data_IF_473237502426
#
_entry.id   IF_473237502426
#
_cell.length_a   1.000
_cell.length_b   1.000
_cell.length_c   1.000
_cell.angle_alpha   90.00
_cell.angle_beta   90.00
_cell.angle_gamma   90.00
#
_symmetry.space_group_name_H-M   'P 1'
#
loop_
_entity.id
_entity.type
_entity.pdbx_description
1 polymer ?
#
# COMPACT_ATOMS: atom_id res chain seq x y z
N UNK A 1 -16.45 16.82 7.14
CA UNK A 1 -16.55 17.89 8.29
C UNK A 1 -15.22 19.22 7.48
N UNK A 2 -16.94 20.16 6.95
CA UNK A 2 -16.09 21.37 6.38
C UNK A 2 -15.58 21.95 7.16
N UNK A 3 -14.39 22.04 7.54
CA UNK A 3 -14.06 23.32 8.51
C UNK A 3 -13.96 24.54 7.75
N UNK A 4 -14.23 25.86 8.23
CA UNK A 4 -14.54 27.00 6.78
C UNK A 4 -13.52 27.20 6.76
N UNK A 5 -13.59 27.21 5.04
CA UNK A 5 -12.13 27.84 4.42
C UNK A 5 -11.60 26.62 3.78
N UNK A 6 -11.42 25.40 4.52
CA UNK A 6 -10.41 24.48 3.56
C UNK A 6 -11.62 23.75 2.89
N UNK A 7 -10.78 23.04 1.80
CA UNK A 7 -11.20 22.44 0.93
C UNK A 7 -11.30 20.68 1.51
N UNK A 8 -12.46 20.35 1.14
CA UNK A 8 -12.83 18.36 1.63
C UNK A 8 -11.54 18.07 0.89
N UNK A 9 -10.82 17.12 1.19
CA UNK A 9 -10.33 16.01 0.44
C UNK A 9 -11.18 15.06 0.10
N UNK A 10 -11.52 14.32 -1.00
CA UNK A 10 -11.64 13.28 -1.23
C UNK A 10 -11.63 11.89 -0.47
N UNK A 11 -12.20 11.51 0.39
CA UNK A 11 -11.59 9.84 1.02
C UNK A 11 -13.45 9.33 1.35
N UNK A 12 -12.51 7.76 0.96
CA UNK A 12 -13.39 6.83 1.48
C UNK A 12 -12.98 5.50 2.76
N UNK A 13 -13.72 5.47 3.28
CA UNK A 13 -13.48 4.60 4.49
C UNK A 13 -13.84 2.94 4.07
N UNK A 14 -13.71 2.27 4.08
CA UNK A 14 -13.63 0.93 3.94
C UNK A 14 -13.00 0.01 4.73
N UNK A 15 -14.25 -0.98 4.92
CA UNK A 15 -13.64 -1.79 6.06
C UNK A 15 -14.54 -3.18 6.05
N UNK A 16 -13.88 -4.82 6.57
CA UNK A 16 -14.93 -5.76 6.18
C UNK A 16 -14.69 -6.94 5.36
N UNK A 17 -15.23 -7.79 5.04
CA UNK A 17 -14.74 -8.55 3.90
C UNK A 17 -14.60 -8.50 2.76
N UNK A 18 -15.13 -7.45 2.43
CA UNK A 18 -15.27 -6.87 0.85
C UNK A 18 -14.34 -5.95 1.06
N UNK A 19 -13.39 -5.45 1.88
CA UNK A 19 -12.60 -4.22 1.31
C UNK A 19 -11.30 -4.60 0.58
N UNK A 20 -11.10 -5.29 0.52
CA UNK A 20 -10.10 -5.48 -0.57
C UNK A 20 -10.63 -5.69 -1.77
N UNK A 21 -11.81 -6.21 -2.46
CA UNK A 21 -12.67 -6.22 -3.73
C UNK A 21 -13.00 -4.63 -3.78
N UNK A 22 -13.38 -3.62 -2.80
CA UNK A 22 -14.07 -2.59 -2.75
C UNK A 22 -12.53 -1.66 -2.62
N UNK A 23 -11.48 -1.74 -2.53
CA UNK A 23 -10.71 -1.08 -2.62
C UNK A 23 -10.04 -1.07 -3.95
N UNK A 24 -9.85 -2.49 -4.44
CA UNK A 24 -9.16 -2.57 -6.15
C UNK A 24 -10.04 -2.01 -7.10
N UNK A 25 -11.69 -1.68 -7.05
CA UNK A 25 -13.01 -1.48 -7.86
C UNK A 25 -13.00 0.45 -7.59
N UNK A 26 -12.71 0.89 -6.64
CA UNK A 26 -13.06 2.38 -6.25
C UNK A 26 -11.54 3.23 -6.36
N UNK A 27 -10.20 2.44 -5.89
CA UNK A 27 -9.08 3.57 -6.28
C UNK A 27 -8.59 3.22 -7.99
N UNK A 28 -7.41 4.07 -7.84
CA UNK A 28 -7.01 4.20 -9.56
C UNK A 28 -5.38 4.35 -8.92
N UNK A 29 -4.64 4.37 -10.00
CA UNK A 29 -2.87 4.42 -9.53
C UNK A 29 -3.11 6.02 -9.75
N UNK A 30 -2.22 6.18 -8.12
CA UNK A 30 -1.70 7.26 -7.81
C UNK A 30 -2.52 7.87 -6.89
N UNK A 31 -3.59 6.62 -6.18
CA UNK A 31 -4.64 7.21 -5.02
C UNK A 31 -3.37 6.87 -3.76
N UNK A 32 -4.16 7.23 -2.41
CA UNK A 32 -3.25 7.09 -1.12
C UNK A 32 -4.09 5.98 -0.59
N UNK A 33 -3.81 4.66 -0.11
CA UNK A 33 -4.18 3.97 0.58
C UNK A 33 -3.75 4.00 2.01
N UNK A 34 -4.49 4.49 2.92
CA UNK A 34 -4.23 5.24 4.57
C UNK A 34 -5.00 3.75 5.33
N UNK A 35 -4.33 2.98 5.51
CA UNK A 35 -4.39 1.69 6.87
C UNK A 35 -4.41 1.94 8.24
N UNK A 36 -5.44 1.80 9.05
CA UNK A 36 -5.32 2.04 10.76
C UNK A 36 -5.37 0.82 11.11
N UNK A 37 -4.92 0.23 11.86
CA UNK A 37 -4.62 -0.97 12.88
C UNK A 37 -3.53 -1.23 13.65
N UNK A 38 -3.70 -2.65 14.12
CA UNK A 38 -2.77 -3.11 15.09
C UNK A 38 -1.53 -3.73 13.91
N UNK A 39 -0.52 -4.42 14.62
CA UNK A 39 0.56 -5.42 14.07
C UNK A 39 -0.10 -6.39 13.08
N UNK A 40 -0.82 -7.19 13.68
CA UNK A 40 -1.93 -8.50 13.31
C UNK A 40 -3.35 -8.48 12.74
N UNK A 41 -3.28 -7.11 12.23
CA UNK A 41 -4.60 -6.82 11.43
C UNK A 41 -4.25 -7.32 10.11
N UNK A 42 -4.72 -8.58 9.41
CA UNK A 42 -4.60 -9.26 8.42
C UNK A 42 -5.33 -8.85 7.11
N UNK A 43 -6.60 -7.35 7.10
CA UNK A 43 -6.68 -6.67 6.27
C UNK A 43 -5.82 -6.19 5.98
N UNK A 44 -5.02 -4.79 6.57
CA UNK A 44 -4.23 -4.04 6.37
C UNK A 44 -3.64 -4.36 5.72
N UNK A 45 -2.53 -5.67 6.15
CA UNK A 45 -1.81 -6.46 5.06
C UNK A 45 -1.72 -6.92 3.82
N UNK A 46 -3.10 -7.26 3.90
CA UNK A 46 -3.75 -7.94 2.63
C UNK A 46 -3.85 -6.65 1.39
N UNK A 47 -4.34 -5.31 2.38
CA UNK A 47 -4.47 -4.29 1.57
C UNK A 47 -2.81 -3.54 1.02
N UNK A 48 -2.13 -3.29 1.92
CA UNK A 48 -0.66 -2.85 1.66
C UNK A 48 0.30 -3.79 0.58
N UNK A 49 -0.03 -5.40 0.73
CA UNK A 49 1.03 -6.21 0.11
C UNK A 49 0.44 -6.11 -1.51
N UNK A 50 -0.68 -5.66 -1.79
CA UNK A 50 -1.29 -5.72 -3.06
C UNK A 50 -1.26 -3.84 -3.90
N UNK A 51 -1.02 -2.57 -2.62
CA UNK A 51 -0.79 -1.21 -2.89
C UNK A 51 -0.35 -1.09 -4.43
N UNK A 52 1.05 -1.47 -4.25
CA UNK A 52 2.13 -1.46 -4.93
C UNK A 52 1.72 -2.02 -6.49
N UNK A 53 1.25 -3.23 -6.08
CA UNK A 53 0.58 -3.54 -7.66
C UNK A 53 -0.59 -3.13 -8.38
N UNK A 54 -1.27 -2.13 -7.46
CA UNK A 54 -2.49 -1.68 -7.62
C UNK A 54 -2.20 -0.21 -8.01
N UNK A 55 -0.87 0.42 -7.54
CA UNK A 55 0.24 2.03 -8.17
C UNK A 55 -0.83 3.19 -7.46
N UNK A 56 -1.07 1.94 -6.18
CA UNK A 56 -1.51 3.09 -4.70
C UNK A 56 -0.06 3.43 -3.66
N UNK A 57 0.26 4.63 -3.74
CA UNK A 57 0.97 4.65 -2.37
C UNK A 57 0.48 4.33 -1.22
N UNK A 58 0.82 4.10 -0.31
CA UNK A 58 0.50 3.13 0.96
C UNK A 58 1.58 3.85 1.94
N UNK A 59 0.08 3.99 3.56
CA UNK A 59 0.20 4.17 4.71
C UNK A 59 -0.26 3.40 5.60
N UNK A 60 0.70 2.76 6.87
CA UNK A 60 0.02 2.47 7.92
C UNK A 60 0.21 3.40 9.17
N UNK A 61 -0.88 3.13 9.54
CA UNK A 61 -0.93 3.86 11.16
C UNK A 61 -0.86 3.08 11.92
N UNK A 62 -0.01 2.23 12.40
CA UNK A 62 -0.20 1.16 13.11
C UNK A 62 0.03 1.87 14.80
N UNK A 63 -0.53 1.10 15.79
CA UNK A 63 -0.69 1.27 17.26
C UNK A 63 -0.53 -0.41 17.56
N UNK A 64 -0.07 0.15 19.11
CA UNK A 64 0.07 -1.00 19.74
C UNK A 64 1.15 -1.55 19.67
N UNK A 65 2.14 -2.91 20.27
CA UNK A 65 3.31 -3.35 19.86
C UNK A 65 4.05 -3.39 18.61
N UNK A 66 5.03 -2.40 18.21
CA UNK A 66 5.61 -2.16 16.80
C UNK A 66 5.96 -4.04 16.30
N UNK A 67 5.79 -4.17 15.28
CA UNK A 67 6.06 -5.51 14.65
C UNK A 67 7.44 -5.21 14.68
N UNK A 68 8.30 -6.11 15.27
CA UNK A 68 10.06 -6.27 14.75
C UNK A 68 10.28 -6.19 13.46
N UNK A 69 11.50 -5.80 12.85
CA UNK A 69 12.09 -5.95 11.57
C UNK A 69 11.84 -7.22 10.61
N UNK A 70 11.49 -8.13 11.29
CA UNK A 70 11.48 -9.12 10.71
C UNK A 70 9.63 -9.50 9.78
N UNK A 71 8.96 -8.86 10.26
CA UNK A 71 7.54 -8.19 9.94
C UNK A 71 7.49 -7.42 8.95
N UNK A 72 8.61 -7.47 7.91
CA UNK A 72 8.37 -6.56 6.81
C UNK A 72 7.93 -7.18 5.36
N UNK A 73 6.98 -8.12 5.71
CA UNK A 73 6.15 -8.69 4.36
C UNK A 73 4.65 -8.02 4.45
N UNK A 74 5.01 -6.77 5.40
CA UNK A 74 4.19 -5.73 4.37
C UNK A 74 4.74 -4.91 4.02
N UNK A 75 5.64 -4.42 2.85
CA UNK A 75 6.07 -3.33 2.47
C UNK A 75 5.04 -2.06 2.48
N UNK A 76 4.37 -1.09 3.61
CA UNK A 76 4.26 -0.19 3.34
C UNK A 76 4.71 0.92 2.78
N UNK A 77 4.31 2.24 1.85
CA UNK A 77 5.66 2.65 1.30
C UNK A 77 5.98 3.70 2.45
N UNK A 78 4.94 3.71 3.14
CA UNK A 78 5.28 4.64 4.75
C UNK A 78 4.54 4.11 5.95
N UNK A 79 5.03 4.27 6.65
CA UNK A 79 4.85 3.45 8.21
C UNK A 79 5.21 4.22 9.59
N UNK A 80 4.21 4.80 10.16
CA UNK A 80 4.10 5.46 11.74
C UNK A 80 3.26 4.43 12.57
N UNK A 81 4.42 4.07 13.52
CA UNK A 81 3.58 3.31 14.63
C UNK A 81 3.79 4.01 15.86
N UNK A 82 2.45 4.06 16.18
CA UNK A 82 1.81 4.49 17.78
C UNK A 82 2.34 3.54 18.91
N UNK A 83 3.31 3.45 19.71
CA UNK A 83 3.77 2.62 21.33
C UNK A 83 2.83 2.83 21.65
N UNK A 84 1.22 2.33 21.62
CA UNK A 84 0.31 2.42 22.87
C UNK A 84 0.60 0.76 23.65
N UNK A 85 0.51 1.37 25.22
CA UNK A 85 0.78 0.15 25.76
C UNK A 85 -0.56 -0.58 25.63
N UNK A 86 -1.85 -0.52 25.02
CA UNK A 86 -3.25 -1.37 25.57
C UNK A 86 -3.88 -0.37 24.09
N UNK A 87 -3.79 -1.57 22.87
CA UNK A 87 -4.13 -1.15 21.69
C UNK A 87 -5.88 -0.40 21.95
N UNK A 88 -6.38 -1.58 22.22
CA UNK A 88 -8.21 -1.37 22.49
C UNK A 88 -8.15 -0.12 22.89
N UNK A 89 -7.75 0.50 23.91
CA UNK A 89 -7.71 2.21 24.79
C UNK A 89 -7.43 3.02 23.51
N UNK A 90 -6.64 2.72 22.87
CA UNK A 90 -5.80 3.70 21.94
C UNK A 90 -6.82 4.66 20.90
N UNK A 91 -7.58 3.05 20.48
CA UNK A 91 -9.03 3.35 19.64
C UNK A 91 -9.99 4.07 20.15
N UNK A 92 -10.11 3.83 21.69
CA UNK A 92 -11.04 4.43 22.29
C UNK A 92 -10.56 5.92 23.00
N UNK A 93 -9.56 6.09 23.02
CA UNK A 93 -8.86 7.58 23.35
C UNK A 93 -9.18 8.78 22.31
N UNK A 94 -9.07 8.28 21.27
CA UNK A 94 -9.48 9.76 20.19
C UNK A 94 -7.91 9.80 19.88
N UNK A 95 -6.72 9.16 20.31
CA UNK A 95 -5.43 8.91 19.64
C UNK A 95 -5.44 9.43 18.41
N UNK A 96 -5.81 8.16 17.44
CA UNK A 96 -6.12 8.38 16.61
C UNK A 96 -6.78 9.48 15.53
N UNK A 97 -7.74 9.63 16.21
CA UNK A 97 -8.72 10.81 15.41
C UNK A 97 -7.94 11.97 15.91
N UNK A 98 -6.82 12.26 17.00
CA UNK A 98 -6.45 13.54 16.60
C UNK A 98 -4.92 13.13 15.78
N UNK A 99 -4.26 12.16 15.70
CA UNK A 99 -3.44 11.99 14.37
C UNK A 99 -4.20 12.03 13.02
N UNK A 100 -5.19 11.90 12.71
CA UNK A 100 -5.82 12.45 11.72
C UNK A 100 -6.38 13.90 11.32
N UNK A 101 -6.66 13.88 12.59
CA UNK A 101 -6.55 15.51 12.13
C UNK A 101 -5.79 16.34 11.69
N UNK A 102 -4.22 16.10 12.55
CA UNK A 102 -3.12 16.70 12.27
C UNK A 102 -2.27 16.19 11.57
N UNK A 103 -2.58 15.46 10.55
CA UNK A 103 -1.96 14.94 9.10
C UNK A 103 -3.06 15.59 8.19
N UNK A 104 -4.63 15.98 8.63
CA UNK A 104 -5.09 16.55 7.51
C UNK A 104 -4.97 18.21 7.74
N UNK A 105 -4.49 18.86 9.04
CA UNK A 105 -4.09 19.99 9.35
C UNK A 105 -2.66 20.33 8.02
N UNK A 106 -1.91 19.29 8.51
CA UNK A 106 -0.40 19.67 7.82
C UNK A 106 -0.72 19.36 6.35
N UNK A 107 -1.62 18.54 5.65
CA UNK A 107 -1.87 18.24 4.41
C UNK A 107 -2.48 19.57 3.69
N UNK A 108 -3.45 20.22 4.73
CA UNK A 108 -3.82 21.88 3.94
C UNK A 108 -3.04 22.87 4.07
N UNK A 109 -1.47 22.82 4.89
CA UNK A 109 -0.38 23.39 5.15
C UNK A 109 0.37 23.52 3.91
N UNK A 110 0.62 22.21 3.63
CA UNK A 110 1.19 22.09 2.41
C UNK A 110 0.73 22.54 1.21
N UNK A 111 -0.51 22.40 1.02
CA UNK A 111 -1.36 22.84 -0.42
C UNK A 111 -1.17 24.43 -0.48
N UNK A 112 -1.44 25.04 1.32
CA UNK A 112 -1.43 26.33 0.87
C UNK A 112 0.19 26.51 0.69
N UNK A 113 1.21 26.21 1.10
CA UNK A 113 2.63 26.59 0.93
C UNK A 113 3.33 25.10 0.31
N UNK A 114 3.34 25.18 -1.08
CA UNK A 114 3.70 24.09 -2.36
C UNK A 114 5.38 24.11 -1.90
N UNK A 115 5.94 25.32 -1.63
CA UNK A 115 7.29 25.44 -1.29
C UNK A 115 7.58 24.90 -0.39
N UNK A 116 7.19 24.13 0.76
CA UNK A 116 7.50 23.56 1.76
C UNK A 116 8.08 22.46 1.53
N UNK A 117 8.13 21.28 0.81
CA UNK A 117 8.23 20.21 0.76
C UNK A 117 9.16 20.38 -0.72
N UNK A 118 9.65 21.54 -1.73
CA UNK A 118 11.30 21.71 -2.33
C UNK A 118 12.13 21.54 -1.45
N UNK A 119 12.41 22.10 -0.66
CA UNK A 119 13.31 21.71 0.21
C UNK A 119 14.49 20.32 0.17
N UNK A 120 13.09 19.28 -0.03
CA UNK A 120 13.68 17.78 0.14
C UNK A 120 13.23 17.48 -1.48
N UNK A 121 12.71 17.55 -1.95
CA UNK A 121 12.87 16.81 -3.38
C UNK A 121 14.36 17.02 -4.06
N UNK A 122 14.98 18.07 -3.71
CA UNK A 122 16.41 18.09 -4.48
C UNK A 122 17.07 17.18 -4.48
N UNK A 123 16.72 16.42 -3.31
CA UNK A 123 17.36 14.64 -2.98
C UNK A 123 16.73 14.00 -3.85
N UNK A 124 16.15 14.34 -5.11
CA UNK A 124 16.44 12.91 -5.90
C UNK A 124 17.86 12.70 -6.40
N UNK A 125 17.97 11.32 -5.67
CA UNK A 125 18.81 10.06 -6.26
C UNK A 125 18.43 10.38 -7.53
N UNK A 126 19.13 10.74 -8.73
CA UNK A 126 19.80 10.30 -9.85
C UNK A 126 19.44 8.71 -9.91
N UNK A 127 18.26 8.35 -10.55
CA UNK A 127 18.29 7.00 -10.40
C UNK A 127 19.35 6.67 -11.51
N UNK A 128 20.02 6.14 -11.43
CA UNK A 128 21.29 5.35 -11.71
C UNK A 128 20.18 4.58 -13.00
N UNK A 129 20.43 4.43 -14.14
CA UNK A 129 20.02 3.39 -14.97
C UNK A 129 20.07 2.05 -14.73
N UNK A 130 20.94 1.77 -13.89
CA UNK A 130 21.22 0.27 -13.25
C UNK A 130 19.81 -0.01 -12.49
N UNK A 131 19.20 0.87 -11.65
CA UNK A 131 18.11 0.99 -11.13
C UNK A 131 16.69 0.18 -11.90
N UNK A 132 16.66 0.16 -12.98
CA UNK A 132 15.71 -0.50 -14.06
C UNK A 132 15.39 -1.89 -13.93
N UNK A 133 16.51 -2.58 -12.81
CA UNK A 133 16.08 -4.03 -12.45
C UNK A 133 16.18 -4.51 -11.08
N UNK A 134 15.26 -3.43 -10.80
CA UNK A 134 14.32 -3.97 -9.29
C UNK A 134 13.56 -5.03 -9.16
N UNK A 135 13.39 -5.88 -8.67
CA UNK A 135 11.77 -6.57 -8.43
C UNK A 135 10.93 -5.59 -7.87
N UNK A 136 9.67 -5.81 -8.85
CA UNK A 136 8.45 -4.91 -8.76
C UNK A 136 7.61 -5.90 -8.04
N UNK A 137 6.64 -5.51 -7.34
CA UNK A 137 5.28 -6.57 -7.20
C UNK A 137 4.24 -6.83 -8.24
N UNK A 138 3.74 -7.53 -8.92
CA UNK A 138 2.49 -7.53 -8.95
C UNK A 138 1.40 -8.92 -8.78
N UNK A 139 -0.04 -8.51 -9.49
CA UNK A 139 -0.87 -8.95 -8.88
C UNK A 139 -1.52 -10.04 -10.36
N UNK A 140 -1.34 -10.95 -10.14
CA UNK A 140 -1.82 -11.77 -11.03
C UNK A 140 -3.26 -11.80 -11.24
N UNK A 141 -3.47 -11.14 -12.53
CA UNK A 141 -5.29 -11.45 -13.70
C UNK A 141 -5.57 -12.72 -14.23
N UNK A 142 -5.03 -13.10 -14.92
CA UNK A 142 -5.28 -14.26 -15.62
C UNK A 142 -4.07 -15.31 -16.21
N UNK A 143 -4.08 -16.58 -15.69
CA UNK A 143 -2.77 -17.22 -16.44
C UNK A 143 -3.18 -17.77 -17.96
N UNK A 144 -2.38 -17.36 -19.01
CA UNK A 144 -2.30 -17.70 -20.09
C UNK A 144 -1.96 -19.21 -20.75
N UNK A 145 -2.06 -19.69 -22.26
CA UNK A 145 -1.65 -20.46 -22.54
C UNK A 145 0.01 -20.53 -22.71
N UNK A 146 0.66 -21.41 -23.05
CA UNK A 146 2.40 -21.45 -23.20
C UNK A 146 3.42 -20.56 -21.84
N UNK A 147 2.50 -20.76 -20.73
CA UNK A 147 3.20 -19.77 -19.49
C UNK A 147 3.19 -18.64 -19.45
N UNK A 148 2.22 -17.97 -20.32
CA UNK A 148 2.40 -16.40 -19.97
C UNK A 148 1.37 -16.47 -18.68
N UNK A 149 1.26 -15.10 -18.76
CA UNK A 149 1.09 -14.83 -16.91
C UNK A 149 0.47 -12.86 -17.06
N UNK A 150 -1.06 -12.74 -17.63
CA UNK A 150 -1.60 -11.29 -17.44
C UNK A 150 -0.89 -10.59 -15.88
N UNK A 151 -0.48 -9.80 -15.58
CA UNK A 151 -0.67 -8.96 -14.19
C UNK A 151 -0.94 -7.98 -14.32
N UNK A 152 -0.72 -7.34 -12.90
CA UNK A 152 -1.46 -5.99 -12.69
C UNK A 152 -0.34 -5.37 -11.84
N UNK A 153 0.67 -4.15 -12.71
CA UNK A 153 2.18 -4.03 -12.09
C UNK A 153 2.01 -2.71 -11.84
N UNK A 154 2.07 -1.78 -10.89
CA UNK A 154 1.83 0.04 -10.93
C UNK A 154 0.45 0.20 -11.28
N UNK A 155 -0.35 -0.27 -11.22
CA UNK A 155 -1.73 0.02 -11.77
C UNK A 155 -1.50 -0.42 -13.62
N UNK A 156 -0.68 -0.93 -13.79
CA UNK A 156 -0.87 -1.56 -15.61
C UNK A 156 -1.03 -2.84 -15.29
N UNK A 157 -1.64 -3.30 -16.47
CA UNK A 157 -1.75 -4.59 -17.13
C UNK A 157 -0.31 -4.53 -18.40
N UNK A 158 0.41 -5.94 -17.84
CA UNK A 158 1.42 -6.63 -18.38
C UNK A 158 1.18 -7.84 -18.90
N UNK A 159 2.23 -8.41 -19.34
CA UNK A 159 2.37 -9.93 -19.66
C UNK A 159 3.95 -10.20 -19.63
N UNK A 160 3.81 -11.04 -18.51
CA UNK A 160 5.36 -11.67 -18.34
C UNK A 160 4.97 -13.40 -18.20
N UNK A 161 6.46 -13.76 -18.05
CA UNK A 161 6.59 -15.40 -18.08
C UNK A 161 6.57 -15.65 -16.51
N UNK A 162 5.56 -16.71 -16.39
CA UNK A 162 5.27 -17.21 -15.14
C UNK A 162 5.56 -19.00 -15.00
N UNK A 163 6.69 -18.83 -16.18
CA UNK A 163 7.07 -20.87 -16.35
C UNK A 163 8.37 -20.66 -14.86
N UNK A 164 8.50 -20.33 -14.20
CA UNK A 164 9.31 -20.24 -12.83
C UNK A 164 8.46 -20.62 -11.63
N UNK A 165 7.07 -20.15 -11.50
CA UNK A 165 6.17 -20.09 -10.45
C UNK A 165 5.02 -21.05 -10.83
N UNK A 166 5.40 -22.54 -10.11
CA UNK A 166 4.26 -22.62 -10.32
C UNK A 166 2.40 -22.83 -9.60
N UNK A 167 1.62 -23.11 -10.24
CA UNK A 167 0.30 -22.93 -9.64
C UNK A 167 -0.45 -22.19 -9.61
N UNK A 168 0.07 -20.55 -9.76
CA UNK A 168 -0.40 -19.60 -10.54
C UNK A 168 -1.61 -19.19 -10.29
N UNK A 169 -2.48 -18.48 -9.46
CA UNK A 169 -3.65 -18.04 -9.73
C UNK A 169 -4.32 -16.80 -9.50
N UNK A 170 -5.71 -15.95 -10.20
CA UNK A 170 -5.94 -14.81 -10.10
C UNK A 170 -5.72 -14.92 -8.66
N UNK A 171 -5.62 -13.32 -8.84
CA UNK A 171 -5.11 -12.68 -7.15
C UNK A 171 -3.77 -12.87 -6.99
N UNK A 172 -3.10 -13.63 -6.67
CA UNK A 172 -1.48 -14.04 -6.70
C UNK A 172 -1.14 -12.96 -6.54
N UNK A 173 -0.49 -12.74 -5.63
CA UNK A 173 1.19 -11.80 -5.69
C UNK A 173 2.22 -11.76 -5.98
N UNK A 174 2.92 -11.88 -6.73
CA UNK A 174 4.35 -12.37 -7.79
C UNK A 174 5.24 -10.82 -7.67
N UNK A 175 6.72 -11.56 -7.12
CA UNK A 175 7.60 -10.38 -7.74
C UNK A 175 8.23 -11.11 -8.96
N UNK A 176 8.33 -10.09 -9.99
CA UNK A 176 8.71 -9.67 -11.17
C UNK A 176 9.65 -8.97 -11.34
N UNK A 177 10.88 -9.75 -12.12
CA UNK A 177 12.02 -9.34 -12.68
C UNK A 177 12.41 -9.62 -13.58
N UNK A 178 13.21 -8.08 -14.59
CA UNK A 178 13.21 -8.61 -16.12
C UNK A 178 11.91 -9.06 -16.85
N UNK A 179 10.48 -9.13 -16.51
CA UNK A 179 9.69 -9.19 -16.91
C UNK A 179 8.90 -11.21 -17.10
N UNK A 180 10.16 -11.73 -15.94
CA UNK A 180 9.34 -13.05 -15.61
C UNK A 180 9.03 -13.20 -14.19
N UNK A 181 8.35 -13.70 -13.77
CA UNK A 181 7.49 -14.16 -12.10
C UNK A 181 8.71 -14.94 -11.67
N UNK A 182 9.52 -14.56 -10.58
CA UNK A 182 10.67 -14.94 -9.68
C UNK A 182 10.17 -16.13 -8.78
N UNK A 183 9.13 -15.76 -7.99
CA UNK A 183 8.40 -16.44 -6.47
C UNK A 183 6.97 -15.66 -6.87
N UNK A 184 6.19 -16.78 -6.04
CA UNK A 184 4.76 -15.83 -5.52
C UNK A 184 4.93 -15.22 -4.18
N UNK A 185 4.35 -14.46 -3.58
CA UNK A 185 4.60 -13.76 -2.23
C UNK A 185 3.24 -14.46 -1.57
N UNK A 186 3.15 -14.54 -0.48
CA UNK A 186 2.77 -14.73 0.66
C UNK A 186 1.10 -14.03 0.64
N UNK A 187 -0.25 -14.17 -0.20
CA UNK A 187 -1.38 -13.49 0.13
C UNK A 187 -2.00 -14.31 1.51
N UNK A 188 -2.42 -13.46 2.59
CA UNK A 188 -3.04 -14.02 3.90
C UNK A 188 -4.52 -14.23 3.43
N UNK A 189 -4.13 -15.45 2.65
CA UNK A 189 -5.54 -16.31 2.30
C UNK A 189 -5.01 -17.54 3.33
N UNK A 190 -5.68 -17.37 4.43
CA UNK A 190 -5.51 -18.86 4.77
C UNK A 190 -5.88 -19.71 4.39
N UNK A 191 -5.59 -21.05 4.45
CA UNK A 191 -5.90 -22.64 4.17
C UNK A 191 -7.62 -23.00 5.09
#
# INVERSE_FOLDING_TARGET
PVIVGKRALPAVSVDGPAAVETVRLLCRPGDLLLCLGTADDQLARDLIGRAAAWGLTSVWLGVGPSPGRDHHDACADHVVWLPVAQPALAARSGELVLLLHLLWELTHVVFEHPGLLRAQSERTVDACVTCADEGRVAEVRAVLAGGRVEVLAGGRVEHIDGRLVDGLRPGDLVLVHAGIAITSLPTGRGS
#
